data_IF_950324193507
#
_entry.id   IF_950324193507
#
_cell.length_a   1.000
_cell.length_b   1.000
_cell.length_c   1.000
_cell.angle_alpha   90.00
_cell.angle_beta   90.00
_cell.angle_gamma   90.00
#
_symmetry.space_group_name_H-M   'P 1'
#
loop_
_entity.id
_entity.type
_entity.pdbx_description
1 polymer ?
#
# COMPACT_ATOMS: atom_id res chain seq x y z
N UNK A 1 10.58 6.89 4.90
CA UNK A 1 11.38 6.18 4.59
C UNK A 1 12.33 6.02 3.06
N UNK A 2 13.20 5.92 3.30
CA UNK A 2 14.58 6.56 2.94
C UNK A 2 15.34 5.15 2.25
N UNK A 3 14.15 4.45 1.65
CA UNK A 3 15.06 2.81 1.24
C UNK A 3 15.59 3.05 0.04
N UNK A 4 16.85 2.59 -0.44
CA UNK A 4 17.47 3.14 -1.64
C UNK A 4 16.42 1.93 -3.13
N UNK A 5 15.86 1.05 -2.72
CA UNK A 5 14.61 0.14 -3.54
C UNK A 5 13.38 0.54 -3.48
N UNK A 6 12.78 1.67 -3.11
CA UNK A 6 11.56 2.55 -3.12
C UNK A 6 12.57 3.71 -4.24
N UNK A 7 11.35 4.07 -4.97
CA UNK A 7 11.13 5.32 -5.67
C UNK A 7 10.56 6.54 -5.22
N UNK A 8 9.53 6.42 -4.46
CA UNK A 8 8.69 6.82 -3.87
C UNK A 8 7.78 6.64 -2.55
N UNK A 9 7.20 7.44 -1.86
CA UNK A 9 5.76 7.23 -1.17
C UNK A 9 4.79 6.14 -2.12
N UNK A 10 3.71 4.94 -1.27
CA UNK A 10 3.20 3.96 -1.71
C UNK A 10 1.98 5.27 -2.53
N UNK A 11 0.99 4.36 -3.21
CA UNK A 11 0.33 4.89 -3.94
C UNK A 11 -1.30 4.17 -3.23
N UNK A 12 -2.33 5.24 -2.72
CA UNK A 12 -3.12 4.14 -1.95
C UNK A 12 -4.48 4.38 -3.22
N UNK A 13 -5.02 3.86 -3.39
CA UNK A 13 -6.59 4.16 -4.02
C UNK A 13 -7.47 3.09 -3.24
N UNK A 14 -8.74 4.04 -3.21
CA UNK A 14 -9.70 3.73 -2.42
C UNK A 14 -9.84 3.90 -1.08
N UNK A 15 -8.96 3.72 0.01
CA UNK A 15 -8.46 3.98 1.58
C UNK A 15 -9.52 4.94 2.05
N UNK A 16 -9.83 4.60 3.30
CA UNK A 16 -10.76 5.27 3.49
C UNK A 16 -10.41 7.12 3.93
N UNK A 17 -11.27 7.95 4.04
CA UNK A 17 -10.49 9.37 3.99
C UNK A 17 -9.85 9.76 4.96
N UNK A 18 -8.47 9.66 4.62
CA UNK A 18 -7.60 10.28 5.83
C UNK A 18 -6.29 9.20 5.22
N UNK A 19 -6.35 8.49 4.64
CA UNK A 19 -5.11 7.13 4.60
C UNK A 19 -4.28 7.54 4.00
N UNK A 20 -3.44 7.57 4.37
CA UNK A 20 -1.89 7.93 4.49
C UNK A 20 -0.68 6.92 3.81
N UNK A 21 0.49 7.24 3.09
CA UNK A 21 0.96 6.46 2.74
C UNK A 21 2.12 5.67 3.87
N UNK A 22 2.07 6.57 5.42
CA UNK A 22 2.82 6.27 6.12
C UNK A 22 2.07 5.04 7.13
N UNK A 23 0.54 4.35 6.68
CA UNK A 23 -0.40 4.14 7.93
C UNK A 23 -0.05 2.28 7.47
N UNK A 24 1.27 2.17 6.56
CA UNK A 24 1.15 0.85 6.07
C UNK A 24 2.83 0.99 5.90
N UNK A 25 3.14 1.73 6.88
CA UNK A 25 4.95 1.35 7.30
C UNK A 25 4.91 0.33 8.07
N UNK A 26 5.81 -0.39 8.24
CA UNK A 26 6.34 -1.73 9.32
C UNK A 26 5.73 -1.11 10.75
N UNK A 27 4.86 -1.87 11.76
CA UNK A 27 4.15 -1.48 13.33
C UNK A 27 3.28 -0.46 12.90
N UNK A 28 2.95 0.21 11.89
CA UNK A 28 1.29 0.90 11.49
C UNK A 28 0.34 0.13 11.50
N UNK A 29 -0.57 0.48 12.23
CA UNK A 29 -2.06 -0.31 12.04
C UNK A 29 -2.48 -0.56 11.20
N UNK A 30 -1.68 -0.40 9.85
CA UNK A 30 -2.51 -0.54 8.84
C UNK A 30 -3.54 -0.20 7.61
N UNK A 31 -4.38 -0.11 6.38
CA UNK A 31 -4.90 0.58 6.09
C UNK A 31 -6.32 0.30 5.70
N UNK A 32 -7.88 0.41 6.31
CA UNK A 32 -8.49 0.59 5.63
C UNK A 32 -9.39 0.88 3.86
N UNK A 33 -10.16 -0.18 3.48
CA UNK A 33 -10.51 -0.10 2.06
C UNK A 33 -11.97 0.35 2.05
N UNK A 34 -12.46 1.54 1.22
CA UNK A 34 -14.13 1.68 1.41
C UNK A 34 -14.57 2.06 0.06
N UNK A 35 -13.76 1.47 -1.02
CA UNK A 35 -14.28 0.69 -2.39
C UNK A 35 -13.67 -0.58 -2.19
N UNK A 36 -14.85 -1.14 -3.10
CA UNK A 36 -14.61 -1.91 -4.22
C UNK A 36 -13.34 -2.15 -4.74
N UNK A 37 -12.36 -3.01 -4.77
CA UNK A 37 -11.06 -3.23 -5.50
C UNK A 37 -10.39 -2.48 -5.09
N UNK A 38 -9.78 -1.84 -4.07
CA UNK A 38 -8.65 -1.13 -3.29
C UNK A 38 -7.24 -1.62 -3.60
N UNK A 39 -6.72 -1.08 -4.27
CA UNK A 39 -5.51 -1.36 -4.25
C UNK A 39 -4.22 -0.12 -3.74
N UNK A 40 -2.53 -0.95 -3.27
CA UNK A 40 -2.02 -0.31 -3.43
C UNK A 40 -0.72 -0.49 -4.14
N UNK A 41 -0.54 0.43 -4.61
CA UNK A 41 1.02 0.23 -5.87
C UNK A 41 2.20 1.27 -5.04
N UNK A 42 3.01 0.24 -4.94
CA UNK A 42 4.68 0.28 -4.36
C UNK A 42 5.17 0.54 -5.44
N UNK A 43 5.96 1.74 -6.06
CA UNK A 43 7.32 2.25 -6.69
C UNK A 43 8.55 1.35 -6.35
N UNK A 44 8.66 0.57 -7.04
CA UNK A 44 10.28 -0.12 -7.05
C UNK A 44 11.33 0.45 -7.96
N UNK A 45 12.49 0.61 -7.66
CA UNK A 45 13.68 0.66 -8.01
C UNK A 45 13.99 -0.44 -9.60
N UNK A 46 14.54 -0.05 -10.67
CA UNK A 46 15.12 -1.00 -11.65
C UNK A 46 15.55 -1.83 -11.28
N UNK A 47 15.31 -3.17 -11.26
CA UNK A 47 15.89 -4.07 -11.09
C UNK A 47 15.98 -5.06 -9.55
N UNK A 48 15.42 -4.77 -8.86
CA UNK A 48 14.68 -4.93 -7.82
C UNK A 48 13.38 -5.67 -8.41
N UNK A 49 13.40 -7.32 -7.65
CA UNK A 49 12.51 -8.42 -7.88
C UNK A 49 11.97 -8.23 -6.77
N UNK A 50 10.46 -7.44 -7.02
CA UNK A 50 9.58 -7.73 -5.54
C UNK A 50 9.41 -9.21 -5.15
N UNK A 51 8.87 -9.08 -3.62
CA UNK A 51 8.37 -10.51 -3.26
C UNK A 51 6.62 -10.06 -3.06
N UNK A 52 6.50 -8.78 -3.42
CA UNK A 52 4.60 -8.36 -3.33
C UNK A 52 4.95 -6.97 -4.05
N UNK A 53 3.95 -6.83 -5.18
CA UNK A 53 4.01 -5.68 -5.80
C UNK A 53 2.54 -5.03 -5.98
N UNK A 54 1.48 -6.03 -5.59
CA UNK A 54 -0.03 -5.55 -5.83
C UNK A 54 -0.61 -6.61 -4.90
N UNK A 55 -1.39 -5.85 -3.78
CA UNK A 55 -2.46 -6.40 -2.89
C UNK A 55 -3.77 -5.71 -2.94
N UNK A 56 -4.42 -6.76 -3.79
CA UNK A 56 -6.05 -6.63 -4.45
C UNK A 56 -6.50 -6.91 -3.33
N UNK A 57 -7.50 -5.84 -2.69
CA UNK A 57 -8.37 -6.29 -1.58
C UNK A 57 -10.01 -6.23 -2.68
N UNK A 58 -10.25 -7.68 -2.50
CA UNK A 58 -11.78 -7.92 -2.72
C UNK A 58 -12.97 -7.78 -2.43
N UNK A 59 -13.17 -7.16 -1.13
CA UNK A 59 -14.11 -6.87 -0.24
C UNK A 59 -13.83 -6.02 0.87
N UNK A 60 -14.98 -4.93 0.76
CA UNK A 60 -14.41 -3.78 1.57
C UNK A 60 -14.27 -4.42 3.32
N UNK A 61 -13.79 -3.39 3.96
CA UNK A 61 -13.11 -3.74 5.62
C UNK A 61 -12.31 -5.56 5.62
N UNK A 62 -11.50 -5.48 5.05
CA UNK A 62 -10.36 -6.39 4.98
C UNK A 62 -9.21 -5.35 5.30
N UNK A 63 -8.75 -5.51 6.30
CA UNK A 63 -7.62 -4.79 6.89
C UNK A 63 -5.99 -5.96 6.50
N UNK A 64 -5.32 -5.17 5.89
CA UNK A 64 -3.85 -4.90 5.47
C UNK A 64 -2.77 -5.13 6.11
N UNK A 65 -2.24 -5.57 6.74
CA UNK A 65 -0.92 -5.54 8.12
C UNK A 65 0.04 -6.01 7.06
#
# INVERSE_FOLDING_TARGET
MSSPQYLGAPDIIGGQPGTIPSNINPGSPGIDFSTLNGTVVIPLAPGITPIVTTVSIPNPLTNVV
#
